data_IF_107599560024
#
_entry.id   IF_107599560024
#
_cell.length_a   1.000
_cell.length_b   1.000
_cell.length_c   1.000
_cell.angle_alpha   90.00
_cell.angle_beta   90.00
_cell.angle_gamma   90.00
#
_symmetry.space_group_name_H-M   'P 1'
#
loop_
_entity.id
_entity.type
_entity.pdbx_description
1 polymer ?
#
# COMPACT_ATOMS: atom_id res chain seq x y z
N UNK A 1 -1.03 13.85 5.01
CA UNK A 1 -0.61 12.84 6.22
C UNK A 1 0.49 10.93 5.18
N UNK A 2 0.82 10.91 6.17
CA UNK A 2 1.35 9.39 5.55
C UNK A 2 0.01 8.57 5.73
N UNK A 3 0.09 7.39 5.33
CA UNK A 3 -0.82 6.63 4.98
C UNK A 3 -0.14 4.48 4.30
N UNK A 4 0.02 4.00 5.62
CA UNK A 4 0.52 3.06 5.10
C UNK A 4 -0.62 1.95 4.06
N UNK A 5 -0.32 1.88 3.01
CA UNK A 5 -1.34 0.97 1.93
C UNK A 5 -0.69 -0.06 1.87
N UNK A 6 -1.79 -1.18 1.80
CA UNK A 6 -0.92 -2.26 1.18
C UNK A 6 -2.08 -2.65 0.24
N UNK A 7 -1.77 -4.28 -0.68
CA UNK A 7 -2.46 -5.01 -1.27
C UNK A 7 -1.81 -6.08 -1.76
N UNK A 8 -2.63 -7.59 -1.98
CA UNK A 8 -2.03 -8.88 -2.11
C UNK A 8 -2.31 -8.98 -3.51
N UNK A 9 -3.15 -7.83 -4.57
CA UNK A 9 -2.91 -7.74 -5.95
C UNK A 9 -2.81 -6.23 -6.64
N UNK A 10 -1.76 -6.65 -7.77
CA UNK A 10 -2.16 -5.47 -8.01
C UNK A 10 -3.43 -5.15 -9.71
N UNK A 11 -4.13 -4.73 -9.16
CA UNK A 11 -5.77 -4.79 -9.92
C UNK A 11 -6.79 -4.43 -9.48
N UNK A 12 -7.37 -3.97 -10.43
CA UNK A 12 -9.03 -3.17 -9.96
C UNK A 12 -8.43 -1.89 -9.72
N UNK A 13 -8.66 -1.24 -8.39
CA UNK A 13 -8.38 0.03 -7.57
C UNK A 13 -6.88 0.27 -7.27
N UNK A 14 -6.35 -0.66 -7.20
CA UNK A 14 -5.17 -0.27 -6.38
C UNK A 14 -4.19 0.20 -6.69
N UNK A 15 -3.94 0.55 -7.88
CA UNK A 15 -2.96 1.97 -8.49
C UNK A 15 -3.91 3.11 -8.48
N UNK A 16 -4.72 3.16 -8.71
CA UNK A 16 -5.90 4.02 -8.85
C UNK A 16 -6.20 4.71 -7.50
N UNK A 17 -6.30 4.20 -6.16
CA UNK A 17 -6.46 4.46 -5.25
C UNK A 17 -4.61 5.25 -4.59
N UNK A 18 -4.04 4.78 -5.13
CA UNK A 18 -2.37 5.39 -4.14
C UNK A 18 -2.36 6.68 -5.04
N UNK A 19 -2.84 6.79 -6.42
CA UNK A 19 -2.93 7.88 -7.54
C UNK A 19 -3.62 9.07 -6.91
N UNK A 20 -4.53 8.92 -6.37
CA UNK A 20 -5.67 9.52 -5.83
C UNK A 20 -5.39 10.14 -4.25
N UNK A 21 -4.83 9.00 -3.55
CA UNK A 21 -4.16 9.57 -2.28
C UNK A 21 -3.37 10.56 -2.30
N UNK A 22 -1.76 10.22 -3.21
CA UNK A 22 -1.17 11.63 -4.26
C UNK A 22 -1.66 12.77 -4.19
N UNK A 23 -2.17 12.30 -5.50
CA UNK A 23 -3.49 13.81 -5.87
C UNK A 23 -3.88 14.97 -4.72
N UNK A 24 -4.53 14.13 -3.76
CA UNK A 24 -4.68 14.68 -2.25
C UNK A 24 -4.38 15.32 -1.08
N UNK A 25 -2.38 15.22 -1.35
CA UNK A 25 -2.03 15.49 -0.73
C UNK A 25 -0.96 14.60 0.39
N UNK A 26 -1.80 13.63 0.26
CA UNK A 26 -1.32 12.60 1.39
C UNK A 26 0.10 11.85 0.43
N UNK A 27 1.00 11.41 1.40
CA UNK A 27 1.85 10.14 1.26
C UNK A 27 1.82 8.74 1.59
N UNK A 28 1.65 8.19 0.18
CA UNK A 28 1.32 6.60 0.58
C UNK A 28 2.50 6.07 0.89
N UNK A 29 2.51 4.70 2.02
CA UNK A 29 3.44 4.07 1.83
C UNK A 29 3.14 2.85 1.22
N UNK A 30 3.66 2.41 0.57
CA UNK A 30 3.34 1.42 -0.19
C UNK A 30 3.67 -0.33 0.18
N UNK A 31 2.68 -1.08 0.30
CA UNK A 31 3.64 -2.55 0.85
C UNK A 31 2.89 -3.85 -0.49
N UNK A 32 3.30 -4.70 -0.33
CA UNK A 32 2.65 -5.87 -1.08
C UNK A 32 3.30 -5.84 -2.57
N UNK A 33 1.95 -5.88 -3.10
CA UNK A 33 1.84 -5.85 -4.56
C UNK A 33 2.20 -4.45 -5.14
N UNK A 34 2.23 -3.50 -4.59
CA UNK A 34 2.00 -2.25 -4.40
C UNK A 34 3.77 -1.85 -4.75
N UNK A 35 4.62 -2.33 -4.40
CA UNK A 35 6.20 -2.54 -4.29
C UNK A 35 6.50 -3.84 -4.35
N UNK A 36 7.18 -3.09 -5.24
CA UNK A 36 8.01 -4.34 -6.47
C UNK A 36 9.12 -4.85 -5.84
N UNK A 37 9.48 -5.31 -4.56
CA UNK A 37 10.43 -5.63 -3.85
C UNK A 37 9.75 -6.10 -2.68
N UNK A 38 8.76 -6.31 -2.34
CA UNK A 38 7.65 -7.05 -1.01
C UNK A 38 7.18 -8.16 -1.69
N UNK A 39 6.96 -9.07 -0.49
CA UNK A 39 6.23 -10.76 -0.59
C UNK A 39 4.62 -9.91 -0.99
N UNK A 40 3.98 -10.14 -1.40
CA UNK A 40 2.57 -9.61 -1.49
C UNK A 40 1.19 -10.89 -0.87
N UNK A 41 1.97 -11.66 -0.88
CA UNK A 41 1.02 -12.78 0.36
C UNK A 41 -0.04 -11.46 1.54
N UNK A 42 -1.20 -11.64 1.26
CA UNK A 42 -1.90 -10.53 2.12
C UNK A 42 -1.55 -10.83 3.34
N UNK A 43 -1.21 -11.48 4.20
CA UNK A 43 -1.15 -11.65 5.49
C UNK A 43 0.61 -10.67 6.06
N UNK A 44 1.14 -11.03 4.92
CA UNK A 44 2.67 -10.27 5.30
C UNK A 44 2.50 -8.90 4.39
N UNK A 45 1.41 -8.61 3.30
CA UNK A 45 1.85 -7.05 3.30
C UNK A 45 0.89 -6.56 3.80
N UNK A 46 -0.17 -6.88 4.73
CA UNK A 46 -1.14 -6.33 6.07
C UNK A 46 -0.31 -6.05 7.19
N UNK A 47 0.76 -6.82 7.44
CA UNK A 47 1.55 -7.07 8.59
C UNK A 47 2.56 -5.55 8.64
N UNK A 48 3.25 -5.60 7.57
CA UNK A 48 4.21 -4.32 7.24
C UNK A 48 3.55 -3.30 6.87
N UNK A 49 2.21 -3.05 6.62
CA UNK A 49 2.06 -1.69 6.64
C UNK A 49 1.18 -1.47 7.78
N UNK A 50 1.09 -2.23 8.88
CA UNK A 50 0.66 -2.76 10.39
C UNK A 50 1.46 -1.81 11.10
N UNK A 51 2.69 -2.45 10.81
CA UNK A 51 3.92 -2.55 11.34
C UNK A 51 4.34 -0.71 11.52
N UNK A 52 3.96 0.19 9.88
CA UNK A 52 4.12 1.54 10.41
C UNK A 52 3.37 2.19 10.94
N UNK A 53 2.62 1.67 11.44
CA UNK A 53 0.77 2.82 12.29
C UNK A 53 1.59 2.50 13.99
N UNK A 54 2.61 1.25 14.26
CA UNK A 54 2.41 1.00 15.38
C UNK A 54 3.13 1.57 16.44
#
# INVERSE_FOLDING_TARGET
>A
MRIAVSSDERTGVADALVGELRRRGHEPIAHGALADDERNDWAWASEAAARDVA
#
